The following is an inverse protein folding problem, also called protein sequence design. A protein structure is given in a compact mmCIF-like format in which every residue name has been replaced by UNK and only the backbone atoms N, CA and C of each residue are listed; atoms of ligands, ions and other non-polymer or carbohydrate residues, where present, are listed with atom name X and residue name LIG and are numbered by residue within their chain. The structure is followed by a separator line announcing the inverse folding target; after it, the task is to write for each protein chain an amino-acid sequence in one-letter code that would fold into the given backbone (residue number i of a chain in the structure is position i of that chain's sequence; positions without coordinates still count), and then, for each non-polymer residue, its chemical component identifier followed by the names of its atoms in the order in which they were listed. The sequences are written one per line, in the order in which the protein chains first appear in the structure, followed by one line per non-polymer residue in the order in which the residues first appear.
data_IF_097796438780
#
_entry.id   IF_097796438780
#
_cell.length_a   1.000
_cell.length_b   1.000
_cell.length_c   1.000
_cell.angle_alpha   90.00
_cell.angle_beta   90.00
_cell.angle_gamma   90.00
#
_symmetry.space_group_name_H-M   'P 1'
#
loop_
_entity.id
_entity.type
_entity.pdbx_description
1 polymer ?
#
# COMPACT_ATOMS: atom_id res chain seq x y z
N UNK A 1 4.14 -7.58 11.14
CA UNK A 1 5.39 -7.46 10.65
C UNK A 1 5.60 -8.67 12.18
N UNK A 2 6.53 -9.37 11.64
CA UNK A 2 7.53 -9.94 13.26
C UNK A 2 8.12 -9.09 13.92
N UNK A 3 8.58 -7.49 13.43
CA UNK A 3 8.84 -6.44 14.02
C UNK A 3 8.34 -5.53 14.35
N UNK A 4 6.69 -5.95 14.94
CA UNK A 4 5.65 -5.03 15.33
C UNK A 4 5.27 -3.72 14.27
N UNK A 5 6.05 -3.55 12.90
CA UNK A 5 5.58 -2.72 12.40
C UNK A 5 3.68 -2.90 11.31
N UNK A 6 3.13 -1.86 11.35
CA UNK A 6 1.98 -2.10 10.89
C UNK A 6 2.34 -2.60 9.34
N UNK A 7 1.93 -3.40 8.89
CA UNK A 7 2.03 -3.91 7.34
C UNK A 7 0.51 -2.91 6.51
N UNK A 8 0.43 -2.35 5.70
CA UNK A 8 -0.65 -2.27 5.10
C UNK A 8 -0.60 -3.25 3.82
N UNK A 9 -1.57 -3.76 3.74
CA UNK A 9 -1.74 -4.61 2.46
C UNK A 9 -2.19 -3.96 1.14
N UNK A 10 -1.70 -3.52 0.20
CA UNK A 10 -3.03 -3.34 -0.94
C UNK A 10 -2.33 -3.87 -2.03
N UNK A 11 -3.37 -3.47 -3.14
CA UNK A 11 -3.17 -3.94 -5.02
C UNK A 11 -2.83 -2.53 -5.49
N UNK A 12 -2.20 -2.57 -6.21
CA UNK A 12 -2.00 -1.67 -7.04
C UNK A 12 -2.94 -1.82 -8.83
N UNK A 13 -3.55 -1.09 -8.58
CA UNK A 13 -4.48 -1.39 -9.84
C UNK A 13 -4.33 -0.32 -10.80
N UNK A 14 -3.51 1.00 -10.70
CA UNK A 14 -2.78 1.85 -11.57
C UNK A 14 -1.54 2.11 -11.19
N UNK A 15 -1.01 2.86 -12.69
CA UNK A 15 0.57 3.37 -12.50
C UNK A 15 1.69 2.15 -11.79
N UNK A 16 2.52 3.10 -10.98
CA UNK A 16 3.51 2.32 -10.32
C UNK A 16 4.02 2.79 -8.82
N UNK A 17 3.56 2.13 -8.09
CA UNK A 17 3.99 2.73 -6.66
C UNK A 17 5.69 2.29 -6.27
N UNK A 18 6.00 4.05 -6.05
CA UNK A 18 7.76 3.59 -5.31
C UNK A 18 8.06 3.58 -4.39
N UNK A 19 8.58 3.00 -3.97
CA UNK A 19 9.34 3.06 -2.30
C UNK A 19 9.66 4.60 -1.75
N UNK A 20 9.65 5.04 -0.99
CA UNK A 20 9.81 6.26 -0.33
C UNK A 20 8.59 7.48 -1.05
N UNK A 21 8.30 6.91 -2.01
CA UNK A 21 7.21 7.68 -2.97
C UNK A 21 5.94 8.06 -1.49
N UNK A 22 5.64 9.77 -1.45
CA UNK A 22 4.72 10.22 -1.38
C UNK A 22 3.24 9.84 -1.38
N UNK A 23 2.39 9.07 -0.34
CA UNK A 23 0.76 8.79 -0.72
C UNK A 23 -0.02 9.67 0.11
N UNK A 24 -1.02 10.24 -0.07
CA UNK A 24 -2.32 10.58 0.77
C UNK A 24 -3.08 9.45 0.82
N UNK A 25 -3.14 9.69 2.49
CA UNK A 25 -3.71 8.77 3.17
C UNK A 25 -4.55 9.27 3.92
N UNK A 26 -6.10 9.04 4.18
CA UNK A 26 -6.79 9.68 5.61
C UNK A 26 -6.36 11.08 5.74
N UNK A 27 -6.48 11.88 4.46
CA UNK A 27 -5.86 13.54 4.53
C UNK A 27 -4.87 13.73 5.28
N UNK A 28 -3.67 13.03 4.93
CA UNK A 28 -2.36 13.15 5.20
C UNK A 28 -1.74 12.62 4.14
N UNK A 29 -0.35 13.72 4.06
CA UNK A 29 0.80 12.60 2.91
C UNK A 29 1.93 11.83 3.99
N UNK A 30 1.38 10.45 3.61
CA UNK A 30 2.25 9.60 4.72
C UNK A 30 3.10 8.78 3.32
N UNK A 31 4.60 8.62 3.81
CA UNK A 31 6.17 8.35 2.64
C UNK A 31 5.97 6.97 3.08
N UNK A 32 6.04 6.12 1.64
CA UNK A 32 6.30 4.56 1.88
C UNK A 32 7.40 4.31 2.38
N UNK A 33 7.82 3.36 3.16
CA UNK A 33 9.04 3.48 3.85
C UNK A 33 9.68 2.18 3.06
N UNK A 34 8.87 1.14 2.57
CA UNK A 34 9.07 0.06 2.15
C UNK A 34 8.04 -1.04 1.39
N UNK A 35 8.59 -1.39 0.28
CA UNK A 35 7.39 -2.27 -0.42
C UNK A 35 7.70 -3.61 -0.09
N UNK A 36 6.92 -4.44 -0.20
CA UNK A 36 6.76 -5.93 0.18
C UNK A 36 6.08 -7.30 -0.68
N UNK A 37 6.58 -7.41 -1.73
CA UNK A 37 5.40 -8.53 -2.05
C UNK A 37 5.76 -10.21 -1.63
N UNK A 38 4.85 -10.61 -1.20
CA UNK A 38 4.54 -11.97 -0.82
C UNK A 38 4.42 -12.43 -1.51
N UNK A 39 4.61 -13.74 -1.54
CA UNK A 39 4.53 -14.95 -2.93
C UNK A 39 4.54 -16.00 -2.05
N UNK A 40 3.19 -16.36 -1.56
CA UNK A 40 3.61 -17.49 -0.69
C UNK A 40 3.41 -17.53 1.15
N UNK A 41 4.61 -18.11 1.03
CA UNK A 41 5.41 -18.04 2.40
C UNK A 41 6.43 -17.19 2.35
N UNK A 42 6.98 -16.71 1.01
CA UNK A 42 8.22 -15.73 1.41
C UNK A 42 7.89 -14.34 0.76
N UNK A 43 8.12 -13.23 1.26
CA UNK A 43 8.12 -12.36 0.65
C UNK A 43 9.19 -11.46 -0.39
N UNK A 44 9.39 -10.69 -0.85
CA UNK A 44 10.55 -10.05 -1.70
C UNK A 44 10.36 -8.27 -1.44
N UNK A 45 11.11 -7.84 -1.02
CA UNK A 45 11.63 -6.19 -0.94
C UNK A 45 11.63 -5.91 -1.86
N UNK A 46 10.78 -4.74 -2.63
CA UNK A 46 10.92 -3.87 -4.27
C UNK A 46 11.27 -2.54 -3.84
N UNK A 47 12.09 -2.34 -5.00
CA UNK A 47 11.60 -0.46 -4.65
C UNK A 47 10.39 0.14 -5.76
N UNK A 48 10.14 -0.59 -6.69
CA UNK A 48 8.50 -0.73 -7.51
C UNK A 48 7.90 -1.10 -7.65
N UNK A 49 6.43 -1.29 -7.30
CA UNK A 49 5.62 -2.30 -7.28
C UNK A 49 4.11 -1.72 -8.69
N UNK A 50 4.34 -2.51 -9.72
CA UNK A 50 3.72 -2.08 -10.71
C UNK A 50 2.16 -2.68 -10.48
N UNK A 51 1.29 -1.94 -11.31
CA UNK A 51 0.03 -1.98 -11.92
C UNK A 51 -0.44 -3.61 -11.75
N UNK A 52 -1.34 -4.63 -11.12
CA UNK A 52 -1.38 -5.57 -11.12
C UNK A 52 -0.97 -6.03 -9.95
N UNK A 53 -0.03 -5.71 -9.17
CA UNK A 53 0.67 -6.27 -8.04
C UNK A 53 -0.41 -6.15 -6.37
N UNK A 54 0.28 -7.25 -5.79
CA UNK A 54 -0.47 -7.03 -4.39
C UNK A 54 0.83 -6.89 -3.58
N UNK A 55 1.10 -5.70 -2.96
CA UNK A 55 1.89 -5.71 -2.37
C UNK A 55 1.34 -5.24 -1.02
N UNK A 56 2.65 -5.51 -0.19
CA UNK A 56 2.40 -4.57 1.84
C UNK A 56 3.59 -3.55 1.59
N UNK A 57 2.64 -2.97 2.09
CA UNK A 57 4.07 -1.57 2.33
C UNK A 57 4.00 -1.29 3.66
N UNK A 58 5.36 -0.66 4.46
CA UNK A 58 5.03 -0.16 5.90
C UNK A 58 5.70 1.71 5.67
N UNK A 59 5.40 2.11 6.79
CA UNK A 59 5.49 3.29 7.03
C UNK A 59 4.08 3.90 6.96
N UNK A 60 3.31 3.55 6.45
CA UNK A 60 1.53 4.30 6.45
C UNK A 60 0.85 3.90 7.86
N UNK A 61 0.35 5.20 8.39
CA UNK A 61 0.15 5.14 9.90
C UNK A 61 -1.52 5.08 9.90
N UNK A 62 -1.91 6.43 9.13
CA UNK A 62 -3.16 6.61 8.66
C UNK A 62 -4.47 5.78 7.86
N UNK A 63 -3.53 5.15 7.16
CA UNK A 63 -4.52 4.72 5.99
C UNK A 63 -5.72 3.68 6.43
N UNK A 64 -6.80 3.74 6.13
CA UNK A 64 -7.59 2.42 6.09
C UNK A 64 -7.92 1.61 5.05
N UNK A 65 -8.22 0.43 5.68
CA UNK A 65 -8.73 -0.17 4.21
C UNK A 65 -10.09 -0.02 3.59
N UNK A 66 -9.59 -0.10 2.41
CA UNK A 66 -10.59 0.08 1.55
C UNK A 66 -10.81 1.73 1.22
N UNK A 67 -9.48 2.89 1.43
CA UNK A 67 -8.84 3.75 0.86
C UNK A 67 -8.46 3.69 -0.60
N UNK A 68 -8.79 4.46 -1.44
CA UNK A 68 -8.39 4.62 -2.71
C UNK A 68 -6.89 5.33 -2.16
N UNK A 69 -5.38 4.97 -3.10
CA UNK A 69 -4.21 5.54 -3.06
C UNK A 69 -3.89 6.28 -4.28
N UNK A 70 -4.05 7.87 -4.35
CA UNK A 70 -3.29 8.31 -5.79
C UNK A 70 -4.45 8.17 -6.73
N UNK A 71 -4.56 7.61 -8.17
CA UNK A 71 -5.23 7.80 -8.93
C UNK A 71 -6.89 7.34 -8.69
N UNK A 72 -6.68 6.27 -7.81
CA UNK A 72 -8.24 5.62 -7.57
C UNK A 72 -8.86 6.35 -6.52
N UNK A 73 -10.65 6.90 -6.64
CA UNK A 73 -11.05 7.28 -6.29
C UNK A 73 -11.41 6.40 -4.61
N UNK A 74 -11.58 7.04 -3.40
CA UNK A 74 -11.82 6.42 -2.48
C UNK A 74 -13.11 5.37 -2.52
N UNK A 75 -13.02 4.08 -2.61
CA UNK A 75 -14.42 3.29 -2.76
C UNK A 75 -15.16 3.27 -1.80
N UNK A 76 -16.61 3.58 -1.69
CA UNK A 76 -16.79 3.88 -0.91
C UNK A 76 -17.29 1.93 -0.25
N UNK A 77 -17.27 1.98 1.42
CA UNK A 77 -17.50 0.81 1.87
C UNK A 77 -18.67 -0.30 1.16
N UNK A 78 -19.07 -1.13 1.16
CA UNK A 78 -20.05 -1.94 -0.04
C UNK A 78 -20.97 -1.67 0.47
N UNK A 79 -22.09 -1.29 -0.01
CA UNK A 79 -23.89 -0.97 0.14
C UNK A 79 -24.51 -2.22 0.87
N UNK A 80 -24.64 -2.39 1.81
CA UNK A 80 -25.39 -3.56 2.39
C UNK A 80 -27.02 -3.98 2.11
#
# INVERSE_FOLDING_TARGET
DQQGNRLTHMKITGGSLKVKAQLECGGKQEKVNQIRIYSGAKFTTVDEAPAGTLCAVTGLSAGSAGEGLGFESSCPAPLL
#
